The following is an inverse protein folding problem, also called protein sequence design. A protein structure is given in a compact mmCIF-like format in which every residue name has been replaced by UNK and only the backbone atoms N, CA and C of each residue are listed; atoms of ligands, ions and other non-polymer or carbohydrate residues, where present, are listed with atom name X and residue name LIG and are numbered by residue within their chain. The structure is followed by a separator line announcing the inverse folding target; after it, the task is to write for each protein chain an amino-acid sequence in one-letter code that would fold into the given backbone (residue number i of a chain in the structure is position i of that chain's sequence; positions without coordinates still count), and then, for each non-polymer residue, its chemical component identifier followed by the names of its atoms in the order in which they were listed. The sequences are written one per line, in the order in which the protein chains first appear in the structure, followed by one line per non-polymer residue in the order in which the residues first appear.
data_IF_828732699676
#
_entry.id   IF_828732699676
#
_cell.length_a   1.000
_cell.length_b   1.000
_cell.length_c   1.000
_cell.angle_alpha   90.00
_cell.angle_beta   90.00
_cell.angle_gamma   90.00
#
_symmetry.space_group_name_H-M   'P 1'
#
loop_
_entity.id
_entity.type
_entity.pdbx_description
1 polymer ?
#
# COMPACT_ATOMS: atom_id res chain seq x y z
N UNK A 1 30.00 34.94 -21.13
CA UNK A 1 29.27 33.63 -21.85
C UNK A 1 29.43 32.62 -21.13
N UNK A 2 28.84 31.97 -20.46
CA UNK A 2 28.75 30.64 -19.07
C UNK A 2 28.42 29.21 -20.42
N UNK A 3 29.72 28.57 -20.49
CA UNK A 3 29.16 27.55 -21.08
C UNK A 3 28.07 26.69 -20.76
N UNK A 4 27.74 26.31 -22.01
CA UNK A 4 26.68 25.00 -21.38
C UNK A 4 26.75 24.12 -20.79
N UNK A 5 26.37 24.32 -20.07
CA UNK A 5 26.59 23.21 -18.75
C UNK A 5 25.58 21.63 -19.58
N UNK A 6 26.88 20.69 -19.94
CA UNK A 6 26.24 19.69 -20.66
C UNK A 6 25.58 18.43 -19.48
N UNK A 7 24.28 18.49 -19.80
CA UNK A 7 23.18 17.54 -18.95
C UNK A 7 23.94 16.04 -18.78
N UNK A 8 24.80 15.68 -17.80
CA UNK A 8 24.78 14.38 -17.50
C UNK A 8 23.52 13.61 -17.40
N UNK A 9 23.29 12.83 -18.33
CA UNK A 9 22.42 11.28 -18.41
C UNK A 9 22.59 10.28 -17.53
N UNK A 10 21.80 9.75 -16.48
CA UNK A 10 22.31 8.52 -15.93
C UNK A 10 20.98 7.50 -15.99
N UNK A 11 21.78 6.33 -16.22
CA UNK A 11 20.59 5.39 -16.28
C UNK A 11 20.57 4.73 -15.04
N UNK A 12 18.86 4.12 -14.82
CA UNK A 12 18.81 3.61 -13.63
C UNK A 12 19.72 2.10 -13.48
N UNK A 13 20.44 1.71 -12.61
CA UNK A 13 21.72 0.67 -12.32
C UNK A 13 22.96 1.16 -12.25
N UNK A 14 23.01 2.73 -12.93
CA UNK A 14 24.59 3.33 -13.29
C UNK A 14 25.22 3.36 -11.94
N UNK A 15 26.42 2.74 -11.72
CA UNK A 15 27.20 2.85 -10.98
C UNK A 15 27.93 4.51 -11.10
N UNK A 16 27.77 5.16 -9.51
CA UNK A 16 28.06 6.75 -9.55
C UNK A 16 28.83 6.87 -8.42
N UNK A 17 29.66 7.83 -8.61
CA UNK A 17 30.83 8.47 -7.62
C UNK A 17 30.46 10.34 -7.33
N UNK A 18 30.23 10.25 -6.30
CA UNK A 18 29.55 11.61 -6.21
C UNK A 18 31.29 12.60 -6.33
N UNK A 19 31.31 13.13 -6.59
CA UNK A 19 32.40 14.30 -7.27
C UNK A 19 33.37 15.22 -5.98
N UNK A 20 32.02 15.21 -5.22
CA UNK A 20 33.07 15.90 -3.86
C UNK A 20 33.31 15.44 -2.82
N UNK A 21 32.55 14.24 -1.93
CA UNK A 21 33.06 13.33 -1.05
C UNK A 21 33.52 11.98 -0.98
N UNK A 22 33.29 12.04 -3.03
CA UNK A 22 33.82 10.43 -3.63
C UNK A 22 32.94 9.02 -3.10
N UNK A 23 32.11 9.56 -2.16
CA UNK A 23 31.15 8.72 -2.05
C UNK A 23 30.17 7.53 -3.20
N UNK A 24 30.56 6.37 -3.28
CA UNK A 24 29.89 5.63 -3.86
C UNK A 24 28.63 4.92 -4.02
N UNK A 25 27.51 4.80 -5.25
CA UNK A 25 26.60 4.12 -4.92
C UNK A 25 26.17 3.97 -6.44
N UNK A 26 24.32 3.60 -6.60
CA UNK A 26 24.27 2.85 -7.71
C UNK A 26 22.70 3.76 -7.77
N UNK A 27 22.56 4.49 -9.41
CA UNK A 27 21.44 5.08 -9.18
C UNK A 27 20.14 4.43 -9.07
N UNK A 28 19.25 4.76 -8.72
CA UNK A 28 18.01 4.01 -8.10
C UNK A 28 17.02 4.82 -8.87
N UNK A 29 17.00 6.52 -9.70
CA UNK A 29 15.55 6.82 -9.80
C UNK A 29 16.12 8.25 -10.49
N UNK A 30 15.57 8.87 -11.41
CA UNK A 30 16.12 9.83 -12.36
C UNK A 30 15.16 11.00 -12.48
N UNK A 31 14.64 11.78 -12.05
CA UNK A 31 14.29 12.88 -12.15
C UNK A 31 14.63 14.65 -12.60
N UNK A 32 15.01 14.71 -13.79
CA UNK A 32 15.48 15.87 -14.26
C UNK A 32 17.04 15.94 -13.77
N UNK A 33 17.51 16.92 -13.06
CA UNK A 33 18.75 16.81 -12.71
C UNK A 33 19.03 16.03 -11.47
N UNK A 34 17.83 16.18 -11.15
CA UNK A 34 17.80 15.15 -9.84
C UNK A 34 18.11 13.62 -9.96
N UNK A 35 19.08 13.21 -9.37
CA UNK A 35 19.50 11.67 -9.28
C UNK A 35 19.87 11.15 -7.74
N UNK A 36 18.55 10.15 -7.97
CA UNK A 36 18.68 9.09 -6.40
C UNK A 36 19.28 7.93 -6.66
N UNK A 37 20.37 7.87 -5.18
CA UNK A 37 21.20 7.24 -5.61
C UNK A 37 21.15 6.48 -4.03
N UNK A 38 21.09 5.25 -4.72
CA UNK A 38 21.72 3.94 -3.16
C UNK A 38 23.35 3.87 -2.77
N UNK A 39 23.65 4.28 -2.32
CA UNK A 39 24.67 3.83 -1.44
C UNK A 39 25.44 2.48 -0.48
N UNK A 40 26.32 1.77 -0.56
CA UNK A 40 26.52 0.51 -0.21
C UNK A 40 25.91 0.78 1.53
N UNK A 41 26.02 1.50 1.86
CA UNK A 41 25.20 1.48 3.66
C UNK A 41 24.74 2.93 3.70
N UNK A 42 23.37 2.21 4.34
CA UNK A 42 22.65 3.77 4.45
C UNK A 42 20.98 3.94 3.83
N UNK A 43 20.58 4.85 3.26
CA UNK A 43 19.74 5.41 3.11
C UNK A 43 20.00 6.06 1.81
N UNK A 44 18.94 6.07 1.09
CA UNK A 44 19.10 6.88 -0.38
C UNK A 44 18.91 8.45 -0.74
N UNK A 45 20.23 8.54 -1.33
CA UNK A 45 20.18 10.55 -1.29
C UNK A 45 20.02 10.74 -2.62
N UNK A 46 19.44 11.72 -2.48
CA UNK A 46 19.32 12.32 -3.83
C UNK A 46 20.24 13.64 -4.44
N UNK A 47 21.10 13.84 -5.64
CA UNK A 47 22.13 14.48 -5.39
C UNK A 47 21.75 15.15 -7.30
N UNK A 48 22.25 16.47 -7.34
CA UNK A 48 21.91 16.68 -8.92
C UNK A 48 23.03 16.62 -9.79
N UNK A 49 23.01 15.84 -10.81
CA UNK A 49 23.66 15.57 -12.00
C UNK A 49 25.21 16.13 -12.09
N UNK A 50 25.15 17.32 -11.61
CA UNK A 50 26.48 17.66 -11.98
C UNK A 50 27.66 17.34 -10.87
N UNK A 51 26.95 16.54 -9.46
CA UNK A 51 28.07 16.69 -8.14
C UNK A 51 27.91 14.84 -8.75
N UNK A 52 27.80 14.18 -9.61
CA UNK A 52 28.05 12.37 -9.81
C UNK A 52 29.10 12.54 -11.22
N UNK A 53 30.00 11.49 -11.00
CA UNK A 53 30.46 11.42 -12.17
C UNK A 53 29.76 9.43 -12.39
N UNK A 54 30.47 8.98 -13.51
CA UNK A 54 30.51 7.02 -13.71
C UNK A 54 31.27 6.21 -12.91
N UNK A 55 31.28 5.76 -11.84
CA UNK A 55 32.04 4.94 -11.04
C UNK A 55 33.26 4.57 -12.23
N UNK A 56 34.56 4.61 -12.10
CA UNK A 56 35.32 3.76 -12.34
C UNK A 56 35.54 2.53 -12.59
N UNK A 57 36.13 1.75 -12.93
CA UNK A 57 35.99 -0.27 -13.38
C UNK A 57 36.01 -0.72 -12.06
N UNK A 58 37.07 -0.46 -11.35
CA UNK A 58 37.60 -0.77 -9.71
C UNK A 58 36.28 -0.39 -8.51
N UNK A 59 36.01 1.13 -8.72
CA UNK A 59 34.74 1.48 -8.27
C UNK A 59 33.81 0.60 -8.52
N UNK A 60 33.02 0.40 -9.74
CA UNK A 60 31.86 -0.26 -10.12
C UNK A 60 31.87 -1.93 -9.78
N UNK A 61 32.98 -2.32 -9.64
CA UNK A 61 33.32 -3.98 -8.90
C UNK A 61 33.16 -3.70 -7.60
N UNK A 62 33.50 -2.65 -6.82
CA UNK A 62 33.06 -2.38 -5.64
C UNK A 62 31.30 -2.84 -5.33
N UNK A 63 30.70 -2.18 -6.31
CA UNK A 63 29.04 -1.99 -6.21
C UNK A 63 27.82 -3.18 -7.34
N UNK A 64 28.94 -4.13 -7.69
CA UNK A 64 28.35 -5.20 -8.40
C UNK A 64 27.23 -6.08 -7.76
N UNK A 65 27.56 -5.90 -6.44
CA UNK A 65 26.46 -7.32 -5.49
C UNK A 65 25.28 -5.98 -5.46
N UNK A 66 25.75 -4.89 -4.93
CA UNK A 66 24.20 -4.19 -5.15
C UNK A 66 23.37 -3.62 -6.22
N UNK A 67 24.08 -3.77 -7.19
CA UNK A 67 23.72 -3.49 -8.49
C UNK A 67 22.61 -4.59 -8.80
N UNK A 68 23.00 -6.37 -8.28
CA UNK A 68 22.46 -7.42 -8.19
C UNK A 68 21.32 -7.26 -7.75
N UNK A 69 21.48 -6.73 -6.22
CA UNK A 69 20.17 -7.26 -5.72
C UNK A 69 19.53 -6.11 -5.68
N UNK A 70 19.91 -4.88 -6.01
CA UNK A 70 18.81 -3.59 -6.48
C UNK A 70 17.89 -4.46 -7.84
N UNK A 71 18.48 -5.13 -8.72
CA UNK A 71 17.87 -5.63 -9.77
C UNK A 71 16.97 -6.23 -9.47
N UNK A 72 17.58 -7.68 -8.80
CA UNK A 72 17.03 -8.81 -8.36
C UNK A 72 15.47 -7.73 -7.40
N UNK A 73 15.19 -7.25 -6.58
CA UNK A 73 14.41 -6.48 -5.80
C UNK A 73 13.45 -6.02 -6.80
N UNK A 74 13.76 -5.14 -7.71
CA UNK A 74 12.95 -4.33 -9.21
C UNK A 74 12.20 -5.46 -9.12
N UNK A 75 12.71 -6.72 -10.02
CA UNK A 75 12.29 -7.81 -10.40
C UNK A 75 11.24 -8.33 -10.24
N UNK A 76 11.36 -8.44 -8.45
CA UNK A 76 10.57 -9.27 -7.71
C UNK A 76 9.60 -8.13 -7.03
N UNK A 77 10.02 -6.49 -7.58
CA UNK A 77 8.73 -6.23 -6.93
C UNK A 77 7.96 -6.00 -8.61
N UNK A 78 8.20 -5.70 -9.63
CA UNK A 78 7.28 -5.79 -10.85
C UNK A 78 6.70 -7.25 -10.81
N UNK A 79 7.29 -9.11 -10.72
CA UNK A 79 6.14 -9.58 -10.53
C UNK A 79 5.04 -9.56 -9.40
N UNK A 80 5.84 -9.04 -8.43
CA UNK A 80 4.83 -8.87 -7.31
C UNK A 80 3.25 -7.66 -7.78
N UNK A 81 3.74 -6.82 -9.04
CA UNK A 81 2.64 -5.97 -9.43
C UNK A 81 1.83 -7.02 -10.76
N UNK A 82 2.67 -7.72 -11.65
CA UNK A 82 1.78 -8.48 -12.54
C UNK A 82 1.59 -9.53 -12.51
N UNK A 83 1.48 -10.10 -11.28
CA UNK A 83 0.41 -11.35 -10.30
C UNK A 83 -0.63 -10.90 -10.49
N UNK A 84 -1.63 -11.33 -10.68
CA UNK A 84 -3.14 -11.29 -11.13
C UNK A 84 -3.15 -12.36 -9.78
N UNK A 85 -3.12 -11.65 -8.35
CA UNK A 85 -3.64 -12.15 -6.74
C UNK A 85 -4.33 -13.25 -7.07
N UNK A 86 -4.18 -14.77 -6.85
CA UNK A 86 -5.33 -15.28 -7.17
C UNK A 86 -6.42 -15.12 -5.75
N UNK A 87 -7.17 -15.10 -6.13
CA UNK A 87 -8.68 -14.78 -5.29
C UNK A 87 -8.80 -16.21 -4.32
N UNK A 88 -8.60 -17.29 -4.90
CA UNK A 88 -8.80 -18.35 -4.05
C UNK A 88 -7.74 -18.54 -2.62
N UNK A 89 -6.51 -18.02 -2.96
CA UNK A 89 -5.44 -18.12 -1.64
C UNK A 89 -6.11 -16.58 -1.21
N UNK A 90 -6.56 -15.72 -1.39
CA UNK A 90 -6.90 -14.64 -0.70
C UNK A 90 -7.96 -14.93 0.37
N UNK A 91 -8.92 -15.36 -0.37
CA UNK A 91 -9.65 -15.98 0.41
C UNK A 91 -9.44 -17.54 1.49
N UNK A 92 -8.59 -18.16 1.06
CA UNK A 92 -7.71 -19.00 1.94
C UNK A 92 -6.88 -18.41 3.42
N UNK A 93 -6.69 -17.11 2.59
CA UNK A 93 -5.61 -16.28 4.26
C UNK A 93 -6.68 -15.58 4.76
N UNK A 94 -7.87 -15.18 4.42
CA UNK A 94 -8.99 -14.74 5.21
C UNK A 94 -9.73 -15.36 6.04
N UNK A 95 -9.73 -17.11 5.35
CA UNK A 95 -10.45 -18.13 6.40
C UNK A 95 -9.63 -18.14 7.34
N UNK A 96 -8.65 -18.70 7.27
CA UNK A 96 -7.05 -18.40 8.34
C UNK A 96 -7.29 -17.34 9.20
N UNK A 97 -7.09 -16.13 9.22
CA UNK A 97 -7.43 -15.24 9.91
C UNK A 97 -8.64 -14.84 10.89
N UNK A 98 -9.68 -15.09 10.38
CA UNK A 98 -10.91 -15.04 10.84
C UNK A 98 -11.19 -16.66 12.06
N UNK A 99 -10.46 -17.68 11.42
CA UNK A 99 -9.84 -19.01 12.30
C UNK A 99 -9.18 -18.43 13.95
N UNK A 100 -7.93 -17.77 13.17
CA UNK A 100 -7.44 -17.24 14.43
C UNK A 100 -7.89 -16.25 15.47
N UNK A 101 -9.08 -15.71 14.96
CA UNK A 101 -10.08 -14.81 15.40
C UNK A 101 -10.93 -15.79 16.32
N UNK A 102 -11.41 -16.65 15.95
CA UNK A 102 -12.60 -17.73 16.30
C UNK A 102 -11.84 -18.80 17.68
N UNK A 103 -10.61 -18.73 17.44
CA UNK A 103 -9.94 -19.49 18.40
C UNK A 103 -9.33 -18.93 19.68
N UNK A 104 -9.86 -17.98 19.84
CA UNK A 104 -9.93 -16.92 21.23
C UNK A 104 -11.05 -16.27 21.72
N UNK A 105 -11.73 -16.02 20.65
CA UNK A 105 -13.29 -14.95 20.93
C UNK A 105 -13.80 -15.39 19.80
N UNK A 106 -14.66 -16.71 19.90
CA UNK A 106 -15.76 -16.94 18.77
C UNK A 106 -16.92 -16.10 18.25
N UNK A 107 -17.46 -15.72 19.77
CA UNK A 107 -18.49 -14.76 19.25
C UNK A 107 -18.20 -13.01 18.32
N UNK A 108 -16.79 -13.05 18.77
CA UNK A 108 -16.31 -12.16 17.98
C UNK A 108 -16.15 -12.42 16.53
N UNK A 109 -15.40 -13.43 16.36
CA UNK A 109 -15.45 -13.81 14.53
C UNK A 109 -16.75 -14.43 14.54
N UNK A 110 -17.89 -14.26 14.68
CA UNK A 110 -19.29 -14.33 14.62
C UNK A 110 -19.56 -13.29 13.94
N UNK A 111 -19.43 -12.19 15.11
CA UNK A 111 -20.00 -10.93 14.66
C UNK A 111 -19.55 -10.04 13.16
N UNK A 112 -18.36 -10.29 13.61
CA UNK A 112 -17.39 -9.71 12.37
C UNK A 112 -17.29 -10.56 10.82
N UNK A 113 -18.39 -11.82 10.95
CA UNK A 113 -18.44 -12.75 9.92
C UNK A 113 -19.66 -11.87 9.39
N UNK A 114 -20.42 -11.70 9.99
CA UNK A 114 -22.02 -11.03 9.71
C UNK A 114 -21.59 -9.85 9.16
N UNK A 115 -20.99 -8.75 9.90
CA UNK A 115 -20.84 -7.48 9.24
C UNK A 115 -19.98 -7.59 8.13
N UNK A 116 -18.68 -8.67 7.86
CA UNK A 116 -18.10 -8.99 6.53
C UNK A 116 -19.01 -9.30 5.45
N UNK A 117 -19.77 -9.83 5.89
CA UNK A 117 -21.19 -10.24 4.65
C UNK A 117 -22.18 -8.78 4.59
N UNK A 118 -22.29 -7.85 4.99
CA UNK A 118 -22.83 -6.65 5.41
C UNK A 118 -21.73 -5.85 4.11
N UNK A 119 -20.60 -5.95 4.30
CA UNK A 119 -19.90 -5.19 3.71
C UNK A 119 -19.66 -5.35 2.52
N UNK A 120 -19.46 -6.94 1.90
CA UNK A 120 -19.02 -7.49 0.97
C UNK A 120 -20.41 -7.35 -0.29
N UNK A 121 -21.91 -7.52 0.63
CA UNK A 121 -22.66 -6.93 -0.02
C UNK A 121 -23.13 -5.62 -0.89
N UNK A 122 -22.11 -4.50 -0.11
CA UNK A 122 -22.37 -3.11 -0.59
C UNK A 122 -21.03 -3.04 -1.50
N UNK A 123 -19.86 -3.41 -1.24
CA UNK A 123 -18.55 -3.56 -2.26
C UNK A 123 -18.71 -4.45 -3.15
N UNK A 124 -19.18 -5.61 -3.37
CA UNK A 124 -18.82 -6.71 -4.41
C UNK A 124 -17.79 -7.64 -3.21
N UNK A 125 -17.90 -9.04 -3.54
CA UNK A 125 -17.17 -10.04 -3.12
C UNK A 125 -16.38 -10.61 -4.10
N UNK A 126 -15.14 -9.98 -4.94
CA UNK A 126 -14.22 -9.91 -5.61
C UNK A 126 -12.67 -10.22 -5.09
N UNK A 127 -12.31 -10.95 -3.98
CA UNK A 127 -11.07 -10.86 -3.55
C UNK A 127 -9.75 -10.59 -5.01
N UNK A 128 -9.25 -9.67 -4.00
CA UNK A 128 -7.50 -9.75 -5.08
C UNK A 128 -7.99 -7.96 -6.09
N UNK A 129 -9.74 -8.04 -5.91
CA UNK A 129 -10.22 -6.52 -6.86
C UNK A 129 -10.87 -5.45 -6.03
N UNK A 130 -11.59 -6.55 -4.97
CA UNK A 130 -12.78 -5.00 -4.42
C UNK A 130 -12.00 -4.87 -2.65
N UNK A 131 -11.45 -6.04 -2.60
CA UNK A 131 -10.89 -6.43 -1.10
C UNK A 131 -9.38 -7.25 -1.14
N UNK A 132 -8.83 -7.01 -0.13
CA UNK A 132 -7.94 -7.85 -0.13
C UNK A 132 -6.90 -8.09 1.03
N UNK A 133 -6.33 -9.33 1.33
CA UNK A 133 -5.35 -9.45 2.67
C UNK A 133 -4.10 -8.60 2.93
N UNK A 134 -3.94 -8.17 3.75
CA UNK A 134 -2.36 -7.72 3.77
C UNK A 134 -1.79 -8.70 4.62
N UNK A 135 -0.26 -8.75 3.75
CA UNK A 135 0.03 -9.85 3.83
C UNK A 135 0.59 -9.95 5.72
N UNK A 136 0.70 -11.27 6.40
CA UNK A 136 0.95 -11.89 7.38
C UNK A 136 2.08 -10.68 8.31
N UNK A 137 3.32 -10.59 7.33
CA UNK A 137 4.46 -9.34 8.22
C UNK A 137 4.35 -8.19 8.17
N UNK A 138 3.07 -7.82 7.44
CA UNK A 138 2.26 -6.49 8.12
C UNK A 138 2.10 -6.17 9.35
N UNK A 139 2.44 -4.98 9.84
CA UNK A 139 2.51 -4.33 11.27
C UNK A 139 0.92 -4.58 11.76
N UNK A 140 -0.50 -4.73 10.49
CA UNK A 140 -1.31 -4.83 10.74
C UNK A 140 -2.11 -5.75 9.97
N UNK A 141 -2.06 -7.03 10.49
CA UNK A 141 -2.57 -7.83 9.16
C UNK A 141 -3.91 -8.22 9.50
N UNK A 142 -4.68 -8.59 8.31
CA UNK A 142 -5.88 -7.97 8.42
C UNK A 142 -6.91 -8.11 6.76
N UNK A 143 -8.70 -7.65 6.77
CA UNK A 143 -8.72 -7.75 5.02
C UNK A 143 -8.50 -5.91 4.76
N UNK A 144 -8.81 -5.70 3.91
CA UNK A 144 -8.89 -3.71 3.25
C UNK A 144 -9.51 -3.88 2.22
N UNK A 145 -10.62 -2.78 2.36
CA UNK A 145 -10.75 -2.84 0.95
C UNK A 145 -10.45 -2.15 -0.26
N UNK A 146 -10.86 -2.15 -1.24
CA UNK A 146 -10.21 -1.43 -2.23
C UNK A 146 -11.22 -0.57 -3.10
N UNK A 147 -10.94 0.90 -3.40
CA UNK A 147 -11.73 1.46 -4.59
C UNK A 147 -10.87 1.49 -6.04
N UNK A 148 -11.65 1.80 -6.65
CA UNK A 148 -11.26 2.26 -8.38
C UNK A 148 -10.86 3.99 -8.13
N UNK A 149 -10.21 4.23 -8.40
CA UNK A 149 -9.87 5.31 -8.78
C UNK A 149 -9.75 5.83 -9.83
N UNK A 150 -10.82 6.11 -10.87
CA UNK A 150 -10.30 6.91 -12.13
C UNK A 150 -9.20 7.55 -12.43
N UNK A 151 -8.98 8.39 -11.90
CA UNK A 151 -7.95 9.68 -12.35
C UNK A 151 -6.54 8.80 -12.27
N UNK A 152 -6.13 7.78 -11.81
CA UNK A 152 -4.58 7.24 -11.72
C UNK A 152 -5.50 5.49 -12.22
N UNK A 153 -6.25 4.84 -12.80
CA UNK A 153 -6.82 3.88 -12.97
C UNK A 153 -6.40 3.08 -12.05
N UNK A 154 -6.25 2.72 -11.04
CA UNK A 154 -5.67 1.86 -9.59
C UNK A 154 -6.99 1.18 -8.86
N UNK A 155 -6.77 0.36 -8.68
CA UNK A 155 -7.38 -0.06 -7.42
C UNK A 155 -6.91 0.11 -5.89
N UNK A 156 -7.16 1.53 -5.17
CA UNK A 156 -6.62 1.96 -3.98
C UNK A 156 -7.37 1.64 -2.56
N UNK A 157 -6.45 1.35 -1.57
CA UNK A 157 -6.90 1.15 -0.39
C UNK A 157 -7.57 2.29 0.33
N UNK A 158 -9.12 1.80 0.84
CA UNK A 158 -10.05 2.67 0.96
C UNK A 158 -10.60 2.02 2.42
N UNK A 159 -10.68 1.39 3.27
CA UNK A 159 -10.96 1.06 4.48
C UNK A 159 -10.30 -0.43 4.96
N UNK A 160 -9.35 -0.47 6.00
CA UNK A 160 -8.85 -1.38 6.61
C UNK A 160 -9.75 -1.81 8.10
N UNK A 161 -9.58 -3.61 8.15
CA UNK A 161 -10.09 -3.76 9.22
C UNK A 161 -9.39 -4.91 9.71
N UNK A 162 -9.40 -3.94 11.39
CA UNK A 162 -8.20 -5.20 12.19
C UNK A 162 -9.31 -5.21 13.41
N UNK A 163 -9.40 -6.50 13.37
CA UNK A 163 -10.20 -7.46 13.30
C UNK A 163 -9.12 -8.44 14.79
N UNK A 164 -9.76 -8.37 15.96
CA UNK A 164 -9.19 -9.29 17.16
C UNK A 164 -10.85 -9.63 17.98
N UNK A 165 -9.74 -9.24 19.29
CA UNK A 165 -10.79 -8.94 20.53
C UNK A 165 -11.89 -8.19 20.69
N UNK A 166 -12.08 -7.09 19.70
CA UNK A 166 -12.67 -5.59 19.48
C UNK A 166 -12.58 -5.67 17.74
N UNK A 167 -13.19 -4.49 17.17
CA UNK A 167 -12.90 -4.47 15.40
C UNK A 167 -12.37 -3.01 15.60
N UNK A 168 -11.40 -3.03 15.12
CA UNK A 168 -10.89 -1.06 14.31
C UNK A 168 -10.92 -1.42 13.05
N UNK A 169 -11.76 -0.18 12.52
CA UNK A 169 -11.77 -0.02 11.34
C UNK A 169 -11.19 1.40 10.88
N UNK A 170 -10.46 1.47 10.11
CA UNK A 170 -9.47 2.89 9.49
C UNK A 170 -9.75 3.08 8.16
N UNK A 171 -10.62 4.29 7.94
CA UNK A 171 -10.93 4.60 6.30
C UNK A 171 -10.24 5.77 6.09
N UNK A 172 -9.80 6.50 4.81
CA UNK A 172 -8.93 7.39 4.22
C UNK A 172 -10.34 8.44 4.19
N UNK A 173 -9.85 9.31 4.12
CA UNK A 173 -10.78 10.93 4.50
C UNK A 173 -11.53 11.43 2.85
N UNK A 174 -10.49 10.91 1.89
CA UNK A 174 -10.88 11.49 0.57
C UNK A 174 -12.01 10.28 0.20
N UNK A 175 -12.17 9.51 0.86
CA UNK A 175 -12.96 8.65 0.41
C UNK A 175 -14.23 8.42 1.30
N UNK A 176 -14.43 9.27 2.42
CA UNK A 176 -15.36 9.17 3.32
C UNK A 176 -16.99 10.43 3.04
N UNK A 177 -18.02 9.71 2.93
CA UNK A 177 -19.18 10.32 2.92
C UNK A 177 -19.12 11.56 3.47
N UNK A 178 -19.60 12.62 2.69
CA UNK A 178 -20.21 14.12 3.54
C UNK A 178 -20.95 13.61 4.90
N UNK A 179 -20.76 14.01 5.96
CA UNK A 179 -21.63 13.97 6.98
C UNK A 179 -21.45 12.32 7.84
N UNK A 180 -20.09 11.64 7.38
CA UNK A 180 -20.22 10.28 8.16
C UNK A 180 -18.73 10.49 8.92
N UNK A 181 -18.65 11.88 9.62
CA UNK A 181 -16.97 11.87 10.22
C UNK A 181 -17.49 11.37 11.48
N UNK A 182 -18.33 11.64 11.96
CA UNK A 182 -18.47 11.03 13.28
C UNK A 182 -18.66 9.66 13.70
N UNK A 183 -19.36 8.58 12.53
CA UNK A 183 -19.10 7.28 12.27
C UNK A 183 -17.23 6.81 12.78
N UNK A 184 -16.44 7.47 12.93
CA UNK A 184 -15.07 7.49 12.50
C UNK A 184 -14.49 8.74 13.12
N UNK A 185 -14.43 8.86 14.65
CA UNK A 185 -14.39 9.88 15.87
C UNK A 185 -12.97 10.35 15.98
N UNK A 186 -12.23 9.29 15.65
CA UNK A 186 -10.11 9.18 15.63
C UNK A 186 -9.87 9.89 14.33
N UNK A 187 -9.17 11.19 15.08
CA UNK A 187 -8.94 11.65 13.00
C UNK A 187 -7.19 11.08 13.87
N UNK A 188 -6.81 11.61 12.15
CA UNK A 188 -5.32 11.16 11.79
C UNK A 188 -4.59 9.98 12.07
N UNK A 189 -5.76 8.91 11.45
CA UNK A 189 -5.52 7.14 11.22
C UNK A 189 -4.69 7.09 9.63
N UNK A 190 -4.23 5.82 9.69
CA UNK A 190 -3.38 5.56 8.31
C UNK A 190 -2.45 6.72 7.91
N UNK A 191 -1.33 6.28 8.80
CA UNK A 191 -0.47 7.37 8.73
C UNK A 191 -0.70 8.76 8.68
N UNK A 192 -1.48 9.45 9.05
CA UNK A 192 -2.12 10.56 9.67
C UNK A 192 -2.89 11.26 8.20
N UNK A 193 -3.51 10.08 7.26
CA UNK A 193 -4.36 10.73 5.89
C UNK A 193 -6.00 10.05 6.63
N UNK A 194 -5.97 8.99 7.38
CA UNK A 194 -6.94 8.66 7.94
C UNK A 194 -7.87 9.02 8.71
N UNK A 195 -9.32 8.31 8.76
CA UNK A 195 -10.39 8.26 10.46
C UNK A 195 -10.12 6.87 10.53
N UNK A 196 -10.54 6.68 12.17
CA UNK A 196 -10.90 5.55 12.60
C UNK A 196 -12.20 5.16 13.47
N UNK A 197 -12.48 4.00 13.78
CA UNK A 197 -13.33 3.77 14.96
C UNK A 197 -12.87 2.66 15.73
N UNK A 198 -13.22 2.34 16.91
CA UNK A 198 -12.93 1.67 17.71
C UNK A 198 -14.33 0.71 18.07
N UNK A 199 -14.54 -0.46 17.80
CA UNK A 199 -16.03 -1.06 17.80
C UNK A 199 -15.93 -2.42 18.97
N UNK A 200 -16.56 -2.29 19.87
CA UNK A 200 -16.70 -3.27 20.98
C UNK A 200 -17.75 -4.53 20.05
N UNK A 201 -17.56 -5.58 20.23
CA UNK A 201 -17.97 -6.49 19.71
C UNK A 201 -19.74 -7.08 19.83
N UNK A 202 -19.55 -7.17 21.10
CA UNK A 202 -20.51 -7.21 22.35
C UNK A 202 -22.16 -6.31 21.97
N UNK A 203 -21.06 -5.04 21.87
CA UNK A 203 -22.39 -3.76 21.81
C UNK A 203 -22.54 -3.48 20.15
N UNK A 204 -22.20 -4.68 19.61
CA UNK A 204 -21.91 -4.21 17.58
C UNK A 204 -23.08 -4.85 17.08
N UNK A 205 -24.74 -4.35 17.54
CA UNK A 205 -25.61 -4.83 16.88
C UNK A 205 -25.87 -4.87 15.85
N UNK A 206 -26.91 -5.42 14.99
CA UNK A 206 -27.50 -5.29 13.67
C UNK A 206 -27.37 -3.76 13.69
N UNK A 207 -28.38 -3.11 14.28
CA UNK A 207 -28.66 -1.28 14.43
C UNK A 207 -27.39 -1.22 14.51
N UNK A 208 -26.73 -0.81 15.33
CA UNK A 208 -25.30 -0.25 15.19
C UNK A 208 -24.29 -0.38 14.09
N UNK A 209 -24.60 -1.69 13.55
CA UNK A 209 -23.71 -2.42 12.44
C UNK A 209 -23.95 -1.55 11.28
N UNK A 210 -25.23 -1.12 10.97
CA UNK A 210 -26.20 -0.64 9.78
C UNK A 210 -25.19 0.83 9.21
N UNK A 211 -25.07 1.37 10.00
CA UNK A 211 -24.62 3.11 10.04
C UNK A 211 -23.18 2.58 8.76
N UNK A 212 -22.32 2.02 9.32
CA UNK A 212 -21.04 1.63 8.96
C UNK A 212 -21.27 1.12 7.45
N UNK A 213 -22.17 -0.12 7.52
CA UNK A 213 -22.32 -0.80 6.26
C UNK A 213 -22.98 0.25 5.38
N UNK A 214 -24.11 1.05 5.56
CA UNK A 214 -24.59 2.24 4.98
C UNK A 214 -23.56 3.37 4.10
N UNK A 215 -22.48 3.46 5.29
CA UNK A 215 -21.38 4.34 4.90
C UNK A 215 -20.61 3.71 3.61
N UNK A 216 -20.24 1.94 3.76
CA UNK A 216 -19.51 1.24 2.79
C UNK A 216 -20.11 1.61 1.25
N UNK A 217 -21.76 1.34 1.69
CA UNK A 217 -22.76 1.65 0.37
C UNK A 217 -22.26 2.70 -0.19
N UNK A 218 -22.45 3.97 0.33
CA UNK A 218 -22.05 5.00 -0.35
C UNK A 218 -20.85 5.53 -0.90
N UNK A 219 -19.52 4.64 -0.38
CA UNK A 219 -18.51 5.06 -0.90
C UNK A 219 -18.96 4.32 -1.99
N UNK A 220 -19.17 2.70 -2.18
CA UNK A 220 -19.58 2.25 -3.67
C UNK A 220 -20.04 2.89 -4.67
N UNK A 221 -21.17 3.50 -4.17
CA UNK A 221 -21.90 3.84 -4.78
C UNK A 221 -21.77 4.84 -5.55
N UNK A 222 -20.89 5.91 -4.94
CA UNK A 222 -19.92 6.76 -5.41
C UNK A 222 -18.91 6.44 -6.39
N UNK A 223 -18.29 5.48 -6.33
CA UNK A 223 -17.14 4.79 -6.58
C UNK A 223 -17.25 4.51 -8.63
N UNK A 224 -16.56 5.03 -9.59
CA UNK A 224 -16.45 4.93 -10.91
C UNK A 224 -16.17 3.28 -11.15
N UNK A 225 -17.13 2.61 -11.35
CA UNK A 225 -16.65 1.23 -11.97
C UNK A 225 -16.04 1.20 -13.30
N UNK A 226 -14.86 0.50 -13.18
CA UNK A 226 -14.08 0.03 -14.68
C UNK A 226 -15.32 -0.33 -15.39
N UNK A 227 -15.34 0.01 -16.34
CA UNK A 227 -15.89 -1.02 -17.62
C UNK A 227 -15.65 -2.30 -17.36
N UNK A 228 -16.20 -3.50 -17.58
CA UNK A 228 -15.81 -4.68 -17.08
C UNK A 228 -14.51 -5.02 -17.41
N UNK A 229 -13.61 -6.13 -16.70
CA UNK A 229 -12.37 -6.31 -17.29
C UNK A 229 -12.79 -7.82 -18.23
N UNK A 230 -12.34 -7.23 -19.50
CA UNK A 230 -12.43 -8.73 -20.55
C UNK A 230 -11.15 -9.71 -20.42
#
# INVERSE_FOLDING_TARGET
MADPIEIKHFEIYAPVRNTINKALGVVVKTAGDNITVQPLTGDRLTFRAQYLAPATADETAALLDLITRLKVEEENRLKAKTMKVDPALVREEFDKFVRHIAARYPKSAETFMEFWGEIMAAAGDFPGQTWEMKPNTAKTPGPVLKIYNPATEKWVYCLALLAGWGLRMEVKKEFLPPGTESLFPIDHAMFGAGRAVEIVYRDFTPEKRKPYADCVKAIYAAAHKPESPQ
#
